data_IF_969582040916
#
_entry.id   IF_969582040916
#
_cell.length_a   1.000
_cell.length_b   1.000
_cell.length_c   1.000
_cell.angle_alpha   90.00
_cell.angle_beta   90.00
_cell.angle_gamma   90.00
#
_symmetry.space_group_name_H-M   'P 1'
#
loop_
_entity.id
_entity.type
_entity.pdbx_description
1 polymer ?
#
# COMPACT_ATOMS: atom_id res chain seq x y z
N UNK A 1 -3.04 -11.62 11.67
CA UNK A 1 -1.82 -12.20 11.55
C UNK A 1 -1.63 -13.02 12.60
N UNK A 2 -1.17 -12.81 13.83
CA UNK A 2 -0.78 -13.41 14.90
C UNK A 2 -1.10 -14.49 14.90
N UNK A 3 -2.60 -15.25 14.98
CA UNK A 3 -3.30 -15.77 15.49
C UNK A 3 -3.47 -16.98 13.98
N UNK A 4 -3.14 -16.56 13.02
CA UNK A 4 -2.50 -17.44 11.61
C UNK A 4 -1.47 -17.97 12.10
N UNK A 5 -0.20 -16.92 12.66
CA UNK A 5 0.88 -18.11 12.72
C UNK A 5 1.22 -18.86 14.12
N UNK A 6 0.38 -18.45 15.22
CA UNK A 6 0.23 -19.28 16.66
C UNK A 6 -0.70 -20.89 15.53
N UNK A 7 -1.87 -20.63 14.63
CA UNK A 7 -1.89 -22.24 14.09
C UNK A 7 -0.83 -22.85 13.37
N UNK A 8 0.74 -22.37 12.92
CA UNK A 8 1.25 -22.91 12.55
C UNK A 8 2.33 -23.71 13.04
N UNK A 9 1.99 -23.39 14.51
CA UNK A 9 2.93 -24.04 15.76
C UNK A 9 2.72 -25.81 15.47
N UNK A 10 4.20 -26.23 15.28
CA UNK A 10 3.97 -27.44 15.47
C UNK A 10 3.55 -28.08 16.88
N UNK A 11 3.69 -29.31 17.40
CA UNK A 11 3.63 -29.70 18.52
C UNK A 11 4.83 -29.94 19.69
N UNK A 12 6.13 -29.55 18.56
CA UNK A 12 7.21 -28.94 19.63
C UNK A 12 7.30 -27.75 19.96
N UNK A 13 6.21 -26.67 19.53
CA UNK A 13 6.07 -25.50 20.01
C UNK A 13 6.96 -24.01 19.04
N UNK A 14 7.40 -24.76 17.88
CA UNK A 14 8.20 -23.70 17.13
C UNK A 14 8.36 -24.14 15.77
N UNK A 15 8.10 -23.12 15.11
CA UNK A 15 7.80 -23.30 13.10
C UNK A 15 8.38 -21.99 12.63
N UNK A 16 9.42 -22.48 11.43
CA UNK A 16 9.70 -21.86 10.36
C UNK A 16 9.17 -20.85 9.70
N UNK A 17 8.54 -19.72 9.67
CA UNK A 17 7.65 -19.13 8.54
C UNK A 17 8.18 -17.89 7.45
N UNK A 18 7.82 -18.03 6.96
CA UNK A 18 7.96 -16.62 5.35
C UNK A 18 7.38 -15.90 6.30
N UNK A 19 7.45 -14.61 6.55
CA UNK A 19 6.63 -13.85 7.15
C UNK A 19 6.30 -12.47 6.20
N UNK A 20 7.06 -12.44 4.47
CA UNK A 20 6.96 -11.39 3.34
C UNK A 20 5.59 -11.53 3.69
N UNK A 21 4.51 -12.64 2.73
CA UNK A 21 3.10 -12.01 2.05
C UNK A 21 2.49 -12.36 3.25
N UNK A 22 2.76 -11.95 4.63
CA UNK A 22 2.08 -11.44 5.57
C UNK A 22 2.07 -9.60 5.74
N UNK A 23 3.56 -9.34 5.51
CA UNK A 23 3.51 -8.78 5.74
C UNK A 23 3.07 -7.45 4.26
N UNK A 24 3.21 -8.22 3.26
CA UNK A 24 2.73 -7.70 2.06
C UNK A 24 1.11 -7.04 2.44
N UNK A 25 0.32 -8.63 2.67
CA UNK A 25 -1.34 -8.30 3.02
C UNK A 25 -1.31 -7.10 4.10
N UNK A 26 -0.58 -7.04 5.16
CA UNK A 26 -0.65 -6.00 6.21
C UNK A 26 -0.41 -4.64 5.76
N UNK A 27 0.37 -4.30 5.06
CA UNK A 27 0.50 -2.85 4.54
C UNK A 27 -0.93 -2.83 3.35
N UNK A 28 -1.21 -3.99 2.61
CA UNK A 28 -2.15 -3.76 1.84
C UNK A 28 -3.17 -3.36 1.98
N UNK A 29 -3.48 -3.99 3.60
CA UNK A 29 -5.09 -3.67 4.44
C UNK A 29 -4.78 -2.56 4.69
N UNK A 30 -3.84 -2.08 5.21
CA UNK A 30 -3.53 -0.70 6.03
C UNK A 30 -3.60 0.78 4.53
N UNK A 31 -3.29 0.55 3.47
CA UNK A 31 -3.02 1.48 2.63
C UNK A 31 -4.30 1.24 1.94
N UNK A 32 -5.52 0.28 2.06
CA UNK A 32 -7.16 0.10 1.47
C UNK A 32 -7.35 0.58 2.02
N UNK A 33 -7.65 0.65 3.80
CA UNK A 33 -8.42 1.06 4.75
C UNK A 33 -8.30 2.29 4.95
N UNK A 34 -6.55 3.45 4.94
CA UNK A 34 -6.35 4.14 4.96
C UNK A 34 -6.53 5.36 3.69
N UNK A 35 -6.57 5.01 2.43
CA UNK A 35 -6.29 5.61 1.07
C UNK A 35 -7.77 5.29 0.68
N UNK A 36 -8.42 4.01 0.54
CA UNK A 36 -9.36 4.25 -0.27
C UNK A 36 -10.81 4.01 0.51
N UNK A 37 -11.24 3.76 2.26
CA UNK A 37 -11.91 3.55 2.89
C UNK A 37 -12.09 2.07 2.78
N UNK A 38 -11.63 1.16 2.25
CA UNK A 38 -11.85 -0.08 1.46
C UNK A 38 -11.15 -1.28 1.70
N UNK A 39 -11.36 -2.34 1.62
CA UNK A 39 -10.69 -3.35 2.78
C UNK A 39 -9.37 -4.37 1.76
N UNK A 40 -8.64 -4.80 2.32
CA UNK A 40 -7.24 -5.38 1.46
C UNK A 40 -8.26 -6.35 0.30
N UNK A 41 -9.24 -6.80 0.88
CA UNK A 41 -9.85 -7.86 -0.55
C UNK A 41 -10.39 -7.19 -1.29
N UNK A 42 -11.02 -5.76 -1.70
CA UNK A 42 -11.42 -4.94 -2.45
C UNK A 42 -10.14 -4.52 -3.30
N UNK A 43 -8.86 -4.18 -2.71
CA UNK A 43 -7.95 -3.60 -3.49
C UNK A 43 -6.69 -5.49 -4.01
N UNK A 44 -7.17 -6.35 -3.60
CA UNK A 44 -6.44 -7.55 -3.60
C UNK A 44 -5.72 -7.57 -5.14
N UNK A 45 -6.84 -7.56 -6.26
CA UNK A 45 -7.13 -7.68 -7.29
C UNK A 45 -5.60 -6.36 -8.01
N UNK A 46 -6.09 -5.62 -8.15
CA UNK A 46 -5.22 -4.13 -7.86
C UNK A 46 -3.87 -4.55 -7.56
N UNK A 47 -3.51 -5.02 -5.97
CA UNK A 47 -1.93 -5.48 -6.00
C UNK A 47 -1.83 -6.56 -6.46
N UNK A 48 -2.37 -7.60 -7.24
CA UNK A 48 -1.47 -8.46 -8.04
C UNK A 48 -1.53 -8.38 -9.21
N UNK A 49 -1.79 -7.29 -9.82
CA UNK A 49 -1.66 -7.04 -11.08
C UNK A 49 -0.80 -5.53 -10.97
N UNK A 50 -0.31 -5.20 -10.08
CA UNK A 50 0.99 -3.91 -10.11
C UNK A 50 1.81 -4.77 -9.82
N UNK A 51 2.12 -5.34 -9.05
CA UNK A 51 3.05 -6.79 -8.53
C UNK A 51 3.84 -7.41 -9.77
N UNK A 52 2.58 -7.81 -10.98
CA UNK A 52 2.87 -8.24 -11.63
C UNK A 52 3.77 -7.58 -12.66
N UNK A 53 2.74 -6.39 -13.06
CA UNK A 53 3.47 -5.34 -13.80
C UNK A 53 4.94 -5.04 -13.44
N UNK A 54 5.31 -4.57 -11.94
CA UNK A 54 6.36 -4.40 -11.69
C UNK A 54 7.47 -5.45 -12.20
N UNK A 55 7.14 -6.57 -11.93
CA UNK A 55 8.06 -7.61 -12.46
C UNK A 55 8.29 -7.57 -14.02
N UNK A 56 7.16 -7.23 -14.43
CA UNK A 56 6.93 -7.36 -15.96
C UNK A 56 8.23 -6.41 -16.14
N UNK A 57 7.74 -4.69 -15.58
CA UNK A 57 8.80 -3.58 -15.89
C UNK A 57 10.18 -3.83 -15.68
N UNK A 58 10.69 -4.62 -14.47
CA UNK A 58 11.68 -4.94 -14.11
C UNK A 58 12.93 -5.73 -15.52
N UNK A 59 11.87 -6.84 -15.77
CA UNK A 59 12.40 -7.18 -16.84
C UNK A 59 12.77 -6.77 -18.23
N UNK A 60 11.97 -5.96 -18.83
CA UNK A 60 11.98 -4.77 -19.76
C UNK A 60 13.23 -3.80 -19.35
N UNK A 61 13.22 -3.99 -18.20
CA UNK A 61 14.51 -2.23 -18.12
C UNK A 61 15.37 -3.19 -17.93
N UNK A 62 15.44 -4.40 -17.84
CA UNK A 62 17.01 -5.02 -17.73
C UNK A 62 17.71 -5.69 -19.10
N UNK A 63 16.53 -5.44 -20.02
CA UNK A 63 16.50 -6.03 -21.54
C UNK A 63 17.37 -4.95 -22.34
N UNK A 64 17.81 -5.18 -23.34
CA UNK A 64 18.86 -4.40 -24.23
C UNK A 64 17.50 -3.08 -24.87
N UNK A 65 17.84 -1.86 -24.70
CA UNK A 65 16.95 -1.53 -25.06
C UNK A 65 16.94 -1.18 -26.69
N UNK A 66 16.38 -1.52 -27.48
CA UNK A 66 16.02 -1.30 -28.66
C UNK A 66 14.52 -0.19 -28.95
N UNK A 67 14.87 1.10 -29.13
CA UNK A 67 13.74 1.90 -29.94
C UNK A 67 12.75 1.16 -30.31
N UNK A 68 11.21 1.30 -30.39
CA UNK A 68 10.31 0.97 -31.04
C UNK A 68 9.60 -0.33 -30.25
N UNK A 69 10.32 -1.17 -29.39
CA UNK A 69 10.23 -1.79 -29.04
C UNK A 69 9.22 -2.17 -28.20
N UNK A 70 8.46 -1.56 -27.70
CA UNK A 70 7.42 -0.81 -27.03
C UNK A 70 6.59 -1.07 -27.49
N UNK A 71 6.13 -0.70 -28.88
CA UNK A 71 4.88 -0.81 -29.58
C UNK A 71 4.67 -2.16 -30.06
N UNK A 72 5.53 -2.96 -30.25
CA UNK A 72 5.60 -4.42 -30.61
C UNK A 72 5.09 -4.90 -30.00
N UNK A 73 4.02 -6.49 -30.47
CA UNK A 73 2.95 -7.07 -29.64
C UNK A 73 3.99 -8.39 -29.29
N UNK A 74 4.93 -8.09 -28.35
CA UNK A 74 5.54 -9.20 -27.66
C UNK A 74 4.97 -9.35 -26.66
N UNK A 75 4.87 -10.42 -25.93
CA UNK A 75 4.00 -11.73 -24.54
C UNK A 75 4.11 -10.30 -23.72
N UNK A 76 5.22 -9.76 -23.13
CA UNK A 76 5.47 -9.00 -22.20
C UNK A 76 4.46 -7.64 -22.62
N UNK A 77 4.87 -6.66 -23.35
CA UNK A 77 4.41 -5.81 -23.97
C UNK A 77 2.47 -5.71 -23.98
N UNK A 78 2.00 -7.26 -24.70
CA UNK A 78 0.42 -7.54 -24.57
C UNK A 78 0.13 -7.92 -23.25
N UNK A 79 0.71 -8.56 -22.25
CA UNK A 79 0.19 -8.81 -21.00
C UNK A 79 0.33 -7.52 -19.95
N UNK A 80 1.31 -6.53 -20.14
CA UNK A 80 1.42 -5.08 -19.45
C UNK A 80 0.57 -4.39 -19.97
N UNK A 81 -0.03 -4.19 -21.06
CA UNK A 81 -1.26 -3.76 -21.48
C UNK A 81 -2.52 -4.03 -21.14
N UNK A 82 -2.69 -4.91 -21.00
CA UNK A 82 -3.81 -6.47 -19.98
C UNK A 82 -3.45 -5.77 -18.86
N UNK A 83 -2.87 -6.01 -18.03
CA UNK A 83 -2.75 -5.66 -16.97
C UNK A 83 -3.15 -3.85 -16.54
N UNK A 84 -2.32 -3.24 -17.05
CA UNK A 84 -2.52 -1.48 -17.56
C UNK A 84 -4.24 -1.50 -17.12
N UNK A 85 -5.10 -1.85 -18.55
CA UNK A 85 -6.40 -1.97 -18.51
C UNK A 85 -7.25 -2.46 -17.95
N UNK A 86 -6.67 -3.83 -17.13
CA UNK A 86 -7.53 -4.59 -15.72
C UNK A 86 -7.28 -3.40 -14.72
N UNK A 87 -6.37 -3.00 -14.14
CA UNK A 87 -6.07 -2.02 -13.00
C UNK A 87 -6.78 -0.67 -13.63
N UNK A 88 -6.94 -0.24 -14.53
CA UNK A 88 -7.74 1.07 -14.61
C UNK A 88 -8.96 0.65 -14.90
N UNK A 89 -9.62 -0.39 -15.10
CA UNK A 89 -10.99 -0.65 -15.00
C UNK A 89 -11.73 -0.59 -13.25
N UNK A 90 -10.56 -1.57 -12.93
CA UNK A 90 -11.34 -1.87 -11.24
C UNK A 90 -11.05 -0.13 -10.46
N UNK A 91 -10.44 0.63 -10.72
CA UNK A 91 -9.50 2.12 -10.11
C UNK A 91 -10.79 2.74 -10.27
N UNK A 92 -11.15 2.93 -11.81
CA UNK A 92 -12.40 3.45 -12.42
C UNK A 92 -13.58 3.21 -11.57
N UNK A 93 -14.07 2.29 -11.13
CA UNK A 93 -14.72 1.26 -10.27
C UNK A 93 -15.16 2.11 -9.22
N UNK A 94 -14.04 2.01 -8.57
CA UNK A 94 -13.80 2.51 -7.05
C UNK A 94 -14.69 4.31 -7.20
N UNK A 95 -13.38 4.49 -8.11
CA UNK A 95 -14.03 6.64 -8.10
C UNK A 95 -15.52 6.73 -8.63
N UNK A 96 -15.43 6.19 -9.36
CA UNK A 96 -17.21 6.44 -10.06
C UNK A 96 -18.59 6.04 -8.63
N UNK A 97 -18.24 5.09 -7.94
CA UNK A 97 -18.87 4.78 -6.89
C UNK A 97 -18.56 5.61 -6.17
N UNK A 98 -17.77 6.37 -5.88
CA UNK A 98 -16.95 7.63 -4.81
C UNK A 98 -17.93 8.35 -5.57
N UNK A 99 -17.82 9.04 -6.39
CA UNK A 99 -18.06 9.87 -7.13
C UNK A 99 -20.24 10.58 -6.81
N UNK A 100 -20.19 8.97 -7.29
CA UNK A 100 -22.30 8.77 -7.47
C UNK A 100 -22.40 9.16 -5.35
N UNK A 101 -21.83 8.28 -4.89
CA UNK A 101 -21.87 8.65 -3.14
C UNK A 101 -21.78 10.15 -2.60
N UNK A 102 -20.71 10.83 -2.92
CA UNK A 102 -20.96 12.52 -3.01
C UNK A 102 -21.71 13.20 -3.78
N UNK A 103 -22.49 13.02 -4.97
CA UNK A 103 -23.14 13.45 -5.27
C UNK A 103 -24.74 12.97 -4.71
N UNK A 104 -24.98 11.77 -4.04
CA UNK A 104 -26.09 11.60 -3.04
C UNK A 104 -25.85 12.39 -1.96
N UNK A 105 -24.82 12.79 -1.62
CA UNK A 105 -24.95 14.22 -0.25
C UNK A 105 -24.35 13.36 1.24
N UNK A 106 -23.81 12.02 0.40
CA UNK A 106 -23.28 11.07 1.44
C UNK A 106 -22.06 11.66 1.92
N UNK A 107 -21.68 11.92 3.31
CA UNK A 107 -20.52 12.57 3.89
C UNK A 107 -19.41 11.51 2.78
N UNK A 108 -18.88 12.51 2.34
CA UNK A 108 -16.90 11.49 1.91
C UNK A 108 -16.41 10.91 3.63
N UNK A 109 -16.65 9.45 3.04
CA UNK A 109 -15.42 8.96 4.11
C UNK A 109 -14.10 9.69 3.95
N UNK A 110 -13.52 9.86 5.72
CA UNK A 110 -12.24 10.74 6.22
C UNK A 110 -11.13 9.89 5.57
N UNK A 111 -10.99 9.49 4.28
CA UNK A 111 -10.11 8.56 3.49
C UNK A 111 -9.69 9.51 2.51
N UNK A 112 -7.94 9.06 1.95
CA UNK A 112 -7.02 10.06 1.02
C UNK A 112 -8.02 10.06 -0.54
N UNK A 113 -8.88 9.49 -0.65
CA UNK A 113 -9.66 9.69 -2.08
C UNK A 113 -10.39 10.75 -2.02
N UNK A 114 -11.61 10.33 -1.21
CA UNK A 114 -12.21 11.21 -0.76
C UNK A 114 -11.56 12.56 -0.59
N UNK A 115 -10.94 12.79 0.38
CA UNK A 115 -10.30 13.98 0.30
C UNK A 115 -9.49 14.44 -0.79
N UNK A 116 -9.22 14.07 -1.89
CA UNK A 116 -8.60 14.59 -2.91
C UNK A 116 -9.73 14.46 -4.30
N UNK A 117 -10.54 13.44 -3.84
CA UNK A 117 -11.55 14.24 -4.56
C UNK A 117 -12.77 15.23 -4.50
N UNK A 118 -12.87 15.65 -3.04
CA UNK A 118 -13.44 16.66 -2.70
C UNK A 118 -12.95 17.69 -2.93
N UNK A 119 -11.29 18.26 -2.58
CA UNK A 119 -10.24 18.76 -3.19
C UNK A 119 -10.54 19.50 -4.74
N UNK A 120 -10.37 17.93 -5.11
CA UNK A 120 -10.53 18.32 -6.71
C UNK A 120 -12.09 19.30 -7.30
N UNK A 121 -13.33 18.69 -6.61
CA UNK A 121 -14.51 19.16 -7.10
C UNK A 121 -14.65 21.13 -6.65
N UNK A 122 -13.83 21.12 -5.27
CA UNK A 122 -14.22 22.33 -4.89
C UNK A 122 -13.29 23.65 -5.67
N UNK A 123 -11.86 22.85 -6.41
CA UNK A 123 -10.93 23.47 -7.05
C UNK A 123 -11.87 24.00 -8.14
N UNK A 124 -12.42 22.86 -8.99
CA UNK A 124 -13.43 23.27 -10.40
C UNK A 124 -14.47 24.14 -10.24
N UNK A 125 -14.85 24.25 -8.92
CA UNK A 125 -16.22 25.31 -8.79
C UNK A 125 -15.59 26.43 -8.55
N UNK A 126 -14.65 26.89 -7.95
CA UNK A 126 -13.80 27.92 -7.38
C UNK A 126 -13.62 28.64 -8.74
N UNK A 127 -13.02 28.05 -9.44
CA UNK A 127 -12.09 28.64 -10.70
C UNK A 127 -12.87 28.51 -12.30
N UNK A 128 -13.56 29.37 -12.52
CA UNK A 128 -14.34 30.17 -14.00
C UNK A 128 -13.75 29.18 -15.04
N UNK A 129 -14.34 28.54 -15.32
CA UNK A 129 -14.82 26.99 -16.54
C UNK A 129 -13.48 27.70 -17.38
N UNK A 130 -12.92 28.61 -18.07
CA UNK A 130 -11.77 28.64 -18.80
C UNK A 130 -10.12 28.60 -18.29
N UNK A 131 -10.25 28.21 -16.94
CA UNK A 131 -8.45 27.62 -16.41
C UNK A 131 -9.03 26.54 -16.05
N UNK A 132 -8.58 25.39 -16.72
CA UNK A 132 -8.67 23.55 -16.50
C UNK A 132 -7.42 23.43 -15.36
N UNK A 133 -7.94 23.83 -14.32
CA UNK A 133 -6.76 23.49 -13.25
C UNK A 133 -6.99 22.34 -12.54
N UNK A 134 -8.49 21.64 -12.38
CA UNK A 134 -8.49 20.48 -11.66
C UNK A 134 -7.92 18.90 -12.47
N UNK A 135 -7.70 18.10 -11.56
CA UNK A 135 -7.59 16.87 -11.67
C UNK A 135 -8.26 16.15 -12.56
N UNK A 136 -8.24 15.78 -14.15
CA UNK A 136 -8.79 14.44 -14.36
C UNK A 136 -9.18 13.03 -13.87
N UNK A 137 -10.58 12.80 -14.08
CA UNK A 137 -10.58 11.34 -13.67
C UNK A 137 -9.23 10.29 -13.84
N UNK A 138 -8.66 10.53 -15.32
CA UNK A 138 -7.27 9.55 -15.85
C UNK A 138 -6.79 9.79 -14.74
N UNK A 139 -6.57 11.64 -14.06
CA UNK A 139 -4.99 11.94 -13.00
C UNK A 139 -5.09 11.11 -11.86
N UNK A 140 -6.69 11.20 -11.37
CA UNK A 140 -7.07 10.46 -10.15
C UNK A 140 -6.86 9.12 -10.38
N UNK A 141 -6.86 8.28 -11.71
CA UNK A 141 -6.65 6.98 -11.32
C UNK A 141 -4.96 6.78 -11.61
N UNK A 142 -4.44 7.70 -11.99
CA UNK A 142 -2.72 7.20 -12.03
C UNK A 142 -2.08 7.39 -11.05
N UNK A 143 -2.97 8.57 -9.73
CA UNK A 143 -2.32 8.85 -8.48
C UNK A 143 -2.63 7.56 -7.86
N UNK A 144 -4.42 6.96 -8.00
CA UNK A 144 -4.59 6.06 -6.64
C UNK A 144 -3.85 4.85 -7.21
N UNK A 145 -3.52 4.58 -8.72
CA UNK A 145 -2.34 3.57 -9.12
C UNK A 145 -1.05 3.36 -8.14
N UNK A 146 -0.43 4.82 -7.71
CA UNK A 146 0.81 4.69 -7.06
C UNK A 146 0.76 4.80 -5.35
N UNK A 147 -0.91 5.31 -5.27
CA UNK A 147 -0.83 4.83 -3.51
C UNK A 147 -0.88 3.47 -3.35
N UNK A 148 -1.44 2.71 -4.09
CA UNK A 148 -1.35 1.18 -4.18
C UNK A 148 -0.34 0.44 -4.58
N UNK A 149 0.32 1.02 -5.15
CA UNK A 149 1.78 0.48 -5.56
C UNK A 149 2.99 0.77 -3.64
N UNK A 150 2.98 2.44 -3.86
CA UNK A 150 4.10 2.86 -3.00
C UNK A 150 3.44 2.54 -1.63
N UNK A 151 2.28 2.26 -0.93
CA UNK A 151 1.99 2.36 -0.01
C UNK A 151 2.10 0.69 0.24
N UNK A 152 1.81 -0.19 -0.43
CA UNK A 152 2.09 -2.05 -0.01
C UNK A 152 3.70 -2.23 -0.04
N UNK A 153 4.02 -1.80 -1.31
CA UNK A 153 5.79 -2.49 -1.26
C UNK A 153 6.34 -1.53 -0.29
N UNK A 154 6.35 -0.58 -0.25
CA UNK A 154 7.78 0.38 0.16
C UNK A 154 7.48 -0.49 1.72
N UNK A 155 6.57 -0.23 2.55
CA UNK A 155 6.30 -0.45 3.96
C UNK A 155 6.55 -2.00 4.14
N UNK A 156 6.10 -2.60 3.25
CA UNK A 156 6.47 -4.11 3.41
C UNK A 156 7.84 -4.66 3.71
N UNK A 157 8.74 -4.03 2.61
CA UNK A 157 10.12 -3.85 2.28
C UNK A 157 10.96 -3.71 3.52
N UNK A 158 10.29 -2.29 3.92
CA UNK A 158 10.80 -1.47 4.98
C UNK A 158 10.36 -2.59 6.63
N UNK A 159 9.36 -3.15 6.85
CA UNK A 159 9.10 -4.00 8.06
C UNK A 159 10.00 -5.23 7.91
N UNK A 160 10.02 -5.85 6.76
CA UNK A 160 11.01 -7.25 6.90
C UNK A 160 12.48 -6.41 7.02
N UNK A 161 12.82 -5.89 6.28
CA UNK A 161 14.32 -5.27 6.74
C UNK A 161 14.40 -4.99 7.97
N UNK A 162 13.89 -4.07 8.94
CA UNK A 162 13.63 -4.31 9.74
C UNK A 162 13.52 -5.57 10.86
N UNK A 163 12.73 -6.51 10.64
CA UNK A 163 12.86 -7.73 11.38
C UNK A 163 13.91 -8.72 11.29
N UNK A 164 14.64 -8.50 9.91
CA UNK A 164 15.93 -9.16 9.74
C UNK A 164 16.83 -8.38 10.02
N UNK A 165 16.39 -7.51 10.81
CA UNK A 165 17.89 -5.99 10.92
C UNK A 165 17.63 -6.51 12.99
N UNK A 166 16.98 -6.18 13.14
CA UNK A 166 16.06 -6.85 14.76
C UNK A 166 16.96 -8.10 15.28
N UNK A 167 16.47 -9.30 14.24
CA UNK A 167 16.90 -10.82 14.27
C UNK A 167 18.41 -11.06 14.55
N UNK A 168 19.32 -10.19 13.92
CA UNK A 168 20.61 -9.89 13.50
C UNK A 168 21.14 -9.49 14.98
N UNK A 169 20.04 -8.20 15.71
CA UNK A 169 20.57 -7.49 16.70
C UNK A 169 20.40 -7.93 18.04
N UNK A 170 20.23 -8.99 18.57
CA UNK A 170 19.55 -9.84 19.71
C UNK A 170 19.62 -8.55 20.55
N UNK A 171 20.49 -8.21 21.34
CA UNK A 171 20.75 -6.92 22.11
C UNK A 171 19.73 -5.71 21.66
N UNK A 172 19.84 -5.39 20.49
CA UNK A 172 18.67 -3.70 20.49
C UNK A 172 17.43 -4.26 19.69
N UNK A 173 16.93 -5.95 19.67
CA UNK A 173 15.47 -6.51 19.96
C UNK A 173 15.02 -6.03 21.34
N UNK A 174 15.76 -7.56 22.05
CA UNK A 174 15.36 -6.76 23.49
C UNK A 174 15.20 -5.87 24.03
N UNK A 175 16.15 -4.52 23.92
CA UNK A 175 15.95 -3.40 24.42
C UNK A 175 14.94 -2.99 23.56
N UNK A 176 14.20 -2.73 22.33
CA UNK A 176 13.26 -2.64 21.43
C UNK A 176 11.76 -3.11 22.34
N UNK A 177 11.78 -4.50 22.63
CA UNK A 177 10.85 -5.34 23.59
C UNK A 177 10.76 -4.87 24.76
N UNK A 178 11.40 -4.18 25.87
CA UNK A 178 11.67 -4.11 26.79
C UNK A 178 10.71 -2.29 27.20
N UNK A 179 11.54 -1.56 26.06
CA UNK A 179 10.77 -0.47 26.09
C UNK A 179 9.26 -0.24 25.88
N UNK A 180 8.88 -1.00 25.12
CA UNK A 180 7.05 -1.48 24.48
C UNK A 180 6.52 -1.67 25.85
N UNK A 181 7.01 -2.91 26.51
CA UNK A 181 6.66 -3.85 28.17
C UNK A 181 6.47 -2.47 28.42
N UNK A 182 7.52 -1.89 28.93
CA UNK A 182 7.55 -0.91 29.65
C UNK A 182 6.56 0.42 29.62
N UNK A 183 6.24 0.90 27.94
CA UNK A 183 5.24 1.71 28.38
C UNK A 183 3.82 0.89 28.50
N UNK A 184 3.70 0.26 27.70
CA UNK A 184 2.25 -0.47 27.19
C UNK A 184 2.16 -1.72 27.95
N UNK A 185 2.93 -2.38 28.80
CA UNK A 185 2.59 -3.56 29.78
C UNK A 185 2.02 -4.77 28.92
N UNK A 186 1.08 -5.55 28.56
CA UNK A 186 0.14 -6.24 28.37
C UNK A 186 -0.45 -5.58 27.37
N UNK A 187 -1.38 -4.37 27.36
CA UNK A 187 -1.91 -3.95 26.95
C UNK A 187 -1.87 -3.15 25.35
N UNK A 188 -3.02 -2.71 24.27
CA UNK A 188 -2.50 -2.82 23.18
C UNK A 188 -1.78 -1.34 22.70
N UNK A 189 -1.12 -0.95 22.38
CA UNK A 189 -0.57 0.23 22.01
C UNK A 189 -1.84 0.86 21.50
N UNK A 190 -2.19 2.38 21.99
CA UNK A 190 -2.32 3.40 21.37
C UNK A 190 -1.91 4.98 21.09
N UNK A 191 -2.28 5.78 20.03
CA UNK A 191 -2.17 7.04 19.75
C UNK A 191 -1.19 7.32 20.23
N UNK A 192 -1.29 7.81 21.77
CA UNK A 192 -0.65 8.74 22.90
C UNK A 192 0.74 7.74 22.99
N UNK A 193 0.50 6.72 23.75
CA UNK A 193 1.43 6.24 23.65
C UNK A 193 2.75 5.84 22.67
N UNK A 194 2.29 5.58 21.47
CA UNK A 194 3.16 5.57 20.34
C UNK A 194 4.12 6.77 20.69
N UNK A 195 3.21 7.62 20.62
CA UNK A 195 4.45 9.18 20.93
C UNK A 195 5.25 9.19 22.12
N UNK A 196 5.48 8.06 22.55
CA UNK A 196 6.31 8.27 24.25
C UNK A 196 7.59 7.06 23.53
N UNK A 197 7.12 6.42 22.28
CA UNK A 197 8.58 5.70 22.45
C UNK A 197 9.74 6.74 21.70
N UNK A 198 10.84 6.26 21.80
CA UNK A 198 11.99 6.87 21.56
C UNK A 198 12.59 6.39 20.70
N UNK A 199 12.42 5.02 20.07
CA UNK A 199 12.87 4.19 18.82
C UNK A 199 14.07 4.27 18.81
N UNK A 200 15.10 4.90 20.13
CA UNK A 200 16.19 4.89 19.73
C UNK A 200 17.35 2.99 19.78
N UNK A 201 16.27 2.27 20.28
CA UNK A 201 17.07 0.38 19.88
C UNK A 201 16.92 0.53 18.33
N UNK A 202 16.11 0.90 17.67
CA UNK A 202 16.15 0.64 16.57
C UNK A 202 16.75 1.78 15.26
N UNK A 203 16.58 2.84 15.57
CA UNK A 203 17.27 3.82 14.37
C UNK A 203 18.78 3.84 14.38
N UNK A 204 19.29 2.77 15.35
CA UNK A 204 20.83 2.89 15.46
C UNK A 204 21.23 1.34 14.74
N UNK A 205 19.96 1.00 13.75
CA UNK A 205 20.38 -0.26 12.87
C UNK A 205 20.22 0.04 11.36
N UNK A 206 18.68 1.18 11.68
CA UNK A 206 18.44 1.34 9.86
C UNK A 206 19.36 2.26 9.49
#
# INVERSE_FOLDING_TARGET
MVNKWEKQLSLDGSCELDIWPYLQNLTGDVISRTAFGSSYEEGRRIFQLQKEQALLAVQVTRSVYVPGWRFFPTKTNRRMRQISSEVNALLKGIIEKREKAMQAGETANDDLLGLLMESNYREMQENDERKNVGMSIKDVIEECKLFYLAGQETTSVLLLWTMVLLSKHSNRQACAREEVLRLFGNKKPDGDGLNHLKINCILKIL
#
